data_IF_449467201542
#
_entry.id   IF_449467201542
#
_cell.length_a   1.000
_cell.length_b   1.000
_cell.length_c   1.000
_cell.angle_alpha   90.00
_cell.angle_beta   90.00
_cell.angle_gamma   90.00
#
_symmetry.space_group_name_H-M   'P 1'
#
loop_
_entity.id
_entity.type
_entity.pdbx_description
1 polymer ?
#
# COMPACT_ATOMS: atom_id res chain seq x y z
N UNK A 1 -49.62 -5.88 -6.94
CA UNK A 1 -48.49 -5.60 -5.73
C UNK A 1 -48.21 -6.96 -5.05
N UNK A 2 -46.95 -7.18 -5.80
CA UNK A 2 -46.02 -8.01 -4.36
C UNK A 2 -45.76 -7.57 -3.34
N UNK A 3 -45.88 -8.19 -2.45
CA UNK A 3 -45.44 -7.83 -1.07
C UNK A 3 -44.24 -7.39 -0.88
N UNK A 4 -43.08 -7.36 -1.90
CA UNK A 4 -41.84 -7.16 -1.86
C UNK A 4 -41.50 -5.89 -2.93
N UNK A 5 -42.81 -4.98 -2.83
CA UNK A 5 -42.53 -3.41 -3.70
C UNK A 5 -42.22 -2.71 -2.55
N UNK A 6 -40.96 -3.07 -1.57
CA UNK A 6 -40.61 -1.57 -0.75
C UNK A 6 -39.89 -0.38 -1.52
N UNK A 7 -40.67 0.28 -1.76
CA UNK A 7 -40.03 1.34 -1.93
C UNK A 7 -38.83 2.33 -1.33
N UNK A 8 -37.99 2.14 -2.14
CA UNK A 8 -36.86 3.26 -1.42
C UNK A 8 -37.31 4.37 -0.81
N UNK A 9 -37.10 4.43 0.41
CA UNK A 9 -38.03 5.79 1.40
C UNK A 9 -37.19 7.37 0.13
N UNK A 10 -37.91 7.98 0.10
CA UNK A 10 -37.29 9.50 -0.87
C UNK A 10 -36.86 9.64 0.36
N UNK A 11 -35.60 10.80 -0.14
CA UNK A 11 -35.04 11.55 0.74
C UNK A 11 -35.28 11.98 1.92
N UNK A 12 -34.83 11.68 3.33
CA UNK A 12 -35.32 12.02 4.50
C UNK A 12 -34.66 13.07 4.93
N UNK A 13 -35.49 14.05 5.34
CA UNK A 13 -35.05 15.31 5.74
C UNK A 13 -33.83 15.43 6.43
N UNK A 14 -33.10 16.65 5.71
CA UNK A 14 -31.78 16.63 6.64
C UNK A 14 -30.96 15.38 6.20
N UNK A 15 -30.97 14.90 5.05
CA UNK A 15 -30.02 13.56 4.60
C UNK A 15 -29.24 14.81 3.56
N UNK A 16 -27.38 14.53 4.08
CA UNK A 16 -26.91 15.29 3.13
C UNK A 16 -26.60 15.64 1.81
N UNK A 17 -26.76 16.62 0.91
CA UNK A 17 -26.84 16.17 -0.90
C UNK A 17 -26.03 15.27 -1.53
N UNK A 18 -24.80 15.23 -1.18
CA UNK A 18 -23.61 14.03 -1.25
C UNK A 18 -24.56 12.48 -0.89
N UNK A 19 -25.18 12.15 -0.04
CA UNK A 19 -25.82 11.03 0.02
C UNK A 19 -27.57 11.06 -0.95
N UNK A 20 -27.93 11.83 -0.76
CA UNK A 20 -29.48 12.40 -1.62
C UNK A 20 -29.03 12.00 -3.24
N UNK A 21 -28.05 12.32 -4.17
CA UNK A 21 -27.55 12.33 -5.19
C UNK A 21 -26.62 11.01 -5.33
N UNK A 22 -26.54 10.77 -4.51
CA UNK A 22 -25.82 9.32 -5.05
C UNK A 22 -26.79 8.15 -6.28
N UNK A 23 -25.80 7.46 -7.36
CA UNK A 23 -26.60 6.97 -8.39
C UNK A 23 -27.27 5.53 -8.01
N UNK A 24 -28.63 5.69 -8.16
CA UNK A 24 -29.52 4.24 -8.14
C UNK A 24 -28.93 3.46 -8.86
N UNK A 25 -28.81 3.32 -10.02
CA UNK A 25 -28.52 2.60 -11.53
C UNK A 25 -26.97 2.97 -11.62
N UNK A 26 -26.22 1.50 -12.57
CA UNK A 26 -25.52 2.27 -13.41
C UNK A 26 -25.48 3.13 -14.43
N UNK A 27 -26.71 3.59 -15.26
CA UNK A 27 -26.82 4.30 -16.16
C UNK A 27 -26.85 6.09 -15.46
N UNK A 28 -26.40 6.12 -14.21
CA UNK A 28 -26.69 7.20 -13.27
C UNK A 28 -25.30 7.37 -12.88
N UNK A 29 -24.17 6.40 -12.88
CA UNK A 29 -22.75 6.36 -12.54
C UNK A 29 -22.26 7.10 -13.22
N UNK A 30 -21.30 8.25 -13.15
CA UNK A 30 -20.73 9.25 -13.71
C UNK A 30 -19.25 8.73 -13.75
N UNK A 31 -18.47 8.30 -14.67
CA UNK A 31 -17.32 8.57 -14.86
C UNK A 31 -17.09 7.01 -14.69
N UNK A 32 -15.77 6.54 -14.42
CA UNK A 32 -15.38 4.96 -14.24
C UNK A 32 -15.30 4.32 -15.72
N UNK A 33 -15.15 4.76 -16.51
CA UNK A 33 -15.43 4.15 -18.13
C UNK A 33 -14.60 2.67 -18.20
N UNK A 34 -13.76 2.94 -17.34
CA UNK A 34 -11.67 1.94 -17.52
C UNK A 34 -12.87 0.46 -16.45
N UNK A 35 -13.63 0.63 -16.10
CA UNK A 35 -14.44 -0.38 -14.92
C UNK A 35 -15.94 -0.64 -15.33
N UNK A 36 -16.28 0.50 -15.40
CA UNK A 36 -17.89 0.38 -16.01
C UNK A 36 -18.34 0.48 -17.24
N UNK A 37 -17.68 1.07 -18.22
CA UNK A 37 -17.91 0.82 -19.73
C UNK A 37 -18.51 0.32 -20.41
N UNK A 38 -18.83 0.58 -21.29
CA UNK A 38 -20.18 -0.82 -22.20
C UNK A 38 -18.84 -1.67 -22.78
N UNK A 39 -19.43 -2.72 -22.53
CA UNK A 39 -18.45 -4.29 -22.22
C UNK A 39 -17.62 -4.60 -21.28
N UNK A 40 -17.19 -3.98 -20.43
CA UNK A 40 -16.15 -3.96 -19.46
C UNK A 40 -16.90 -5.46 -18.70
N UNK A 41 -15.36 -5.62 -18.36
CA UNK A 41 -15.54 -7.21 -17.48
C UNK A 41 -16.82 -7.11 -15.99
N UNK A 42 -16.57 -6.06 -14.92
CA UNK A 42 -17.21 -5.63 -13.95
C UNK A 42 -19.13 -5.39 -14.28
N UNK A 43 -19.35 -4.41 -15.02
CA UNK A 43 -20.54 -4.06 -16.10
C UNK A 43 -21.19 -5.09 -16.48
N UNK A 44 -20.82 -6.07 -17.63
CA UNK A 44 -21.24 -7.47 -17.86
C UNK A 44 -21.79 -8.58 -17.10
N UNK A 45 -20.51 -8.88 -16.25
CA UNK A 45 -20.99 -9.48 -14.51
C UNK A 45 -22.23 -8.82 -13.84
N UNK A 46 -22.23 -7.77 -13.76
CA UNK A 46 -23.46 -6.70 -12.87
C UNK A 46 -24.38 -7.04 -13.84
N UNK A 47 -24.75 -6.79 -15.18
CA UNK A 47 -25.92 -7.17 -15.76
C UNK A 47 -26.65 -8.54 -16.50
N UNK A 48 -25.46 -9.65 -16.39
CA UNK A 48 -25.55 -10.74 -16.29
C UNK A 48 -26.52 -11.54 -14.72
N UNK A 49 -25.70 -11.00 -13.81
CA UNK A 49 -26.25 -10.79 -12.05
C UNK A 49 -25.41 -12.60 -12.14
N UNK A 50 -24.03 -12.23 -12.51
CA UNK A 50 -23.03 -13.24 -12.07
C UNK A 50 -21.69 -12.43 -11.49
N UNK A 51 -21.67 -12.49 -10.42
CA UNK A 51 -21.11 -11.34 -9.82
C UNK A 51 -20.19 -12.37 -9.48
N UNK A 52 -19.00 -12.06 -8.66
CA UNK A 52 -17.20 -12.60 -8.79
C UNK A 52 -17.91 -12.98 -7.20
N UNK A 53 -17.48 -13.90 -6.38
CA UNK A 53 -17.05 -14.29 -5.08
C UNK A 53 -16.44 -13.25 -4.09
N UNK A 54 -15.79 -12.98 -4.43
CA UNK A 54 -15.30 -11.26 -3.71
C UNK A 54 -14.55 -10.66 -4.79
N UNK A 55 -14.40 -9.24 -4.32
CA UNK A 55 -14.34 -7.68 -5.24
C UNK A 55 -13.14 -6.64 -4.01
N UNK A 56 -12.58 -6.16 -4.36
CA UNK A 56 -11.54 -5.36 -3.73
C UNK A 56 -11.86 -3.90 -4.48
N UNK A 57 -12.66 -2.95 -4.16
CA UNK A 57 -12.71 -1.84 -4.96
C UNK A 57 -11.85 -0.97 -4.50
N UNK A 58 -10.55 -0.36 -5.23
CA UNK A 58 -9.64 0.53 -4.75
C UNK A 58 -9.54 1.91 -5.11
N UNK A 59 -9.15 2.90 -4.59
CA UNK A 59 -9.08 3.82 -5.38
C UNK A 59 -9.69 5.34 -4.23
N UNK A 60 -9.12 6.62 -4.74
CA UNK A 60 -9.14 8.14 -4.05
C UNK A 60 -10.87 8.36 -2.69
N UNK A 61 -10.88 8.78 -2.05
CA UNK A 61 -12.19 9.54 -1.67
C UNK A 61 -12.85 9.89 -2.74
N UNK A 62 -14.18 9.65 -2.51
CA UNK A 62 -15.55 10.23 -3.71
C UNK A 62 -15.20 9.56 -4.52
N UNK A 63 -14.84 8.77 -5.01
CA UNK A 63 -14.36 8.15 -5.99
C UNK A 63 -15.47 6.88 -6.63
N UNK A 64 -16.37 6.77 -5.66
CA UNK A 64 -17.60 6.45 -5.76
C UNK A 64 -17.69 4.92 -5.28
N UNK A 65 -16.37 4.19 -4.68
CA UNK A 65 -16.50 2.76 -4.14
C UNK A 65 -17.89 2.25 -2.85
N UNK A 66 -18.21 2.73 -2.48
CA UNK A 66 -19.47 2.87 -1.53
C UNK A 66 -20.56 2.71 -2.31
N UNK A 67 -20.90 3.72 -3.28
CA UNK A 67 -22.05 4.17 -4.60
C UNK A 67 -22.18 2.77 -5.24
N UNK A 68 -20.99 2.30 -5.92
CA UNK A 68 -21.08 1.23 -6.73
C UNK A 68 -21.27 0.14 -6.51
N UNK A 69 -20.57 -0.24 -4.74
CA UNK A 69 -20.96 -1.52 -4.20
C UNK A 69 -22.68 -1.59 -3.73
N UNK A 70 -23.88 -0.34 -3.33
CA UNK A 70 -24.97 -0.07 -3.00
C UNK A 70 -25.63 -0.33 -5.36
N UNK A 71 -25.11 0.07 -5.42
CA UNK A 71 -25.63 -0.29 -7.55
C UNK A 71 -25.72 -1.62 -7.98
N UNK A 72 -24.84 -2.59 -7.30
CA UNK A 72 -24.50 -3.68 -7.32
C UNK A 72 -25.50 -4.80 -7.10
N UNK A 73 -25.44 -4.03 -5.59
CA UNK A 73 -26.58 -5.06 -4.40
C UNK A 73 -27.88 -4.75 -5.33
N UNK A 74 -28.55 -3.35 -5.61
CA UNK A 74 -30.04 -2.97 -5.76
C UNK A 74 -30.12 -3.87 -7.46
N UNK A 75 -28.96 -4.10 -8.42
CA UNK A 75 -29.11 -4.54 -9.53
C UNK A 75 -29.24 -6.09 -9.82
N UNK A 76 -28.83 -6.86 -8.69
CA UNK A 76 -28.68 -8.31 -8.24
C UNK A 76 -29.71 -8.32 -7.35
N UNK A 77 -30.33 -7.41 -7.17
CA UNK A 77 -31.45 -8.07 -5.81
C UNK A 77 -31.11 -8.80 -4.62
N UNK A 78 -29.73 -8.36 -4.08
CA UNK A 78 -28.91 -9.23 -2.97
C UNK A 78 -29.06 -7.96 -2.21
N UNK A 79 -29.70 -8.74 -0.54
CA UNK A 79 -29.72 -8.18 0.42
C UNK A 79 -28.09 -7.14 0.69
N UNK A 80 -27.89 -6.12 1.16
CA UNK A 80 -26.59 -5.29 1.50
C UNK A 80 -26.67 -5.18 2.84
N UNK A 81 -25.37 -5.44 3.63
CA UNK A 81 -25.14 -5.77 4.63
C UNK A 81 -23.27 -4.61 4.25
N UNK A 82 -23.27 -4.05 5.11
CA UNK A 82 -22.40 -2.66 5.25
C UNK A 82 -21.36 -2.71 6.46
N UNK A 83 -20.45 -2.48 7.02
CA UNK A 83 -19.49 -2.69 7.73
C UNK A 83 -18.98 -1.18 7.57
N UNK A 84 -17.91 -1.05 8.78
CA UNK A 84 -17.17 -0.02 8.58
C UNK A 84 -15.82 -0.96 9.20
N UNK A 85 -14.59 -0.94 8.71
CA UNK A 85 -13.48 -1.57 8.97
C UNK A 85 -12.77 -1.09 10.39
N UNK A 86 -12.75 0.75 10.64
CA UNK A 86 -12.49 1.11 11.59
C UNK A 86 -13.84 0.98 13.13
N UNK A 87 -14.80 0.75 12.47
CA UNK A 87 -15.86 0.87 13.75
C UNK A 87 -15.93 -0.72 14.26
N UNK A 88 -16.38 -1.70 13.25
CA UNK A 88 -16.86 -2.96 12.90
C UNK A 88 -15.95 -4.16 13.20
N UNK A 89 -15.75 -4.96 14.54
CA UNK A 89 -14.91 -5.94 14.09
C UNK A 89 -14.83 -7.55 14.42
N UNK A 90 -15.21 -8.58 14.96
CA UNK A 90 -15.05 -10.24 14.58
C UNK A 90 -16.58 -10.08 15.31
N UNK A 91 -16.79 -9.97 16.21
CA UNK A 91 -18.38 -9.67 16.80
C UNK A 91 -19.56 -9.45 15.71
N UNK A 92 -19.18 -8.51 15.55
CA UNK A 92 -20.19 -7.43 14.16
C UNK A 92 -20.34 -8.34 13.17
N UNK A 93 -18.96 -9.10 12.50
CA UNK A 93 -19.01 -9.73 11.40
C UNK A 93 -19.98 -10.96 11.56
N UNK A 94 -19.86 -11.53 12.55
CA UNK A 94 -20.12 -12.89 13.12
C UNK A 94 -21.94 -12.70 12.76
N UNK A 95 -22.47 -11.57 13.50
CA UNK A 95 -23.58 -11.05 13.49
C UNK A 95 -24.18 -11.23 11.58
N UNK A 96 -23.59 -10.70 11.61
CA UNK A 96 -23.77 -10.48 9.35
C UNK A 96 -23.86 -11.89 8.67
N UNK A 97 -22.47 -12.69 9.25
CA UNK A 97 -22.85 -14.13 8.72
C UNK A 97 -24.05 -14.76 9.22
N UNK A 98 -24.55 -14.54 10.60
CA UNK A 98 -25.48 -15.20 10.40
C UNK A 98 -26.99 -14.96 10.23
N UNK A 99 -27.36 -13.82 9.93
CA UNK A 99 -27.97 -12.66 9.09
C UNK A 99 -28.22 -13.47 7.32
N UNK A 100 -26.56 -13.85 7.22
CA UNK A 100 -26.88 -13.94 5.43
C UNK A 100 -27.04 -15.51 5.45
N UNK A 101 -26.81 -16.74 6.00
CA UNK A 101 -27.02 -17.94 6.16
C UNK A 101 -28.69 -17.89 6.33
N UNK A 102 -29.14 -16.99 7.73
CA UNK A 102 -30.74 -17.03 7.63
C UNK A 102 -31.51 -17.01 6.28
N UNK A 103 -30.79 -15.27 5.56
CA UNK A 103 -31.63 -14.97 4.38
C UNK A 103 -31.44 -16.37 3.13
N UNK A 104 -30.48 -16.51 2.85
CA UNK A 104 -29.91 -17.57 2.21
C UNK A 104 -31.09 -18.94 2.46
N UNK A 105 -30.93 -19.31 3.90
CA UNK A 105 -31.98 -20.65 4.16
C UNK A 105 -33.28 -20.25 3.21
N UNK A 106 -34.12 -19.21 4.11
CA UNK A 106 -35.22 -18.53 4.46
C UNK A 106 -35.71 -18.19 3.31
N UNK A 107 -35.02 -17.27 2.04
CA UNK A 107 -35.52 -16.35 1.47
C UNK A 107 -34.45 -16.94 -0.03
N UNK A 108 -33.97 -17.68 -0.11
CA UNK A 108 -32.97 -17.87 -1.23
C UNK A 108 -32.06 -16.99 -1.58
N UNK A 109 -31.98 -15.46 -0.86
CA UNK A 109 -31.59 -14.85 -1.42
C UNK A 109 -30.70 -14.18 -0.69
N UNK A 110 -29.52 -13.80 -1.57
CA UNK A 110 -27.77 -13.68 -1.94
C UNK A 110 -27.81 -12.49 -0.82
N UNK A 111 -26.44 -12.09 -0.24
CA UNK A 111 -26.10 -11.38 0.71
C UNK A 111 -24.56 -10.63 0.12
N UNK A 112 -25.07 -9.50 -0.13
CA UNK A 112 -23.31 -8.77 -0.32
C UNK A 112 -23.19 -8.51 0.79
N UNK A 113 -21.56 -8.91 1.36
CA UNK A 113 -21.13 -7.96 2.53
C UNK A 113 -19.99 -7.00 2.02
N UNK A 114 -20.26 -5.48 2.38
CA UNK A 114 -19.69 -4.99 1.83
C UNK A 114 -18.58 -4.04 3.05
N UNK A 115 -17.65 -4.16 3.13
CA UNK A 115 -16.31 -3.68 4.32
C UNK A 115 -15.61 -2.45 3.24
N UNK A 116 -15.78 -1.16 4.08
CA UNK A 116 -15.12 0.09 4.12
C UNK A 116 -13.88 -0.20 4.70
N UNK A 117 -13.06 0.80 4.04
CA UNK A 117 -11.60 0.79 4.62
C UNK A 117 -11.11 -0.94 5.14
N UNK A 118 -11.31 -1.97 4.09
CA UNK A 118 -10.97 -3.35 4.77
C UNK A 118 -9.29 -3.24 4.95
N UNK A 119 -8.70 -2.27 4.38
CA UNK A 119 -7.04 -2.52 5.43
C UNK A 119 -6.72 -1.65 6.87
N UNK A 120 -8.37 -1.36 7.18
CA UNK A 120 -7.72 -1.34 8.42
C UNK A 120 -8.48 -2.18 9.52
N UNK A 121 -8.67 -3.51 9.05
CA UNK A 121 -9.15 -5.17 9.64
C UNK A 121 -7.08 -5.16 9.71
N UNK A 122 -7.13 -5.82 10.75
CA UNK A 122 -5.51 -6.59 11.52
C UNK A 122 -6.13 -8.19 10.86
N UNK A 123 -4.87 -8.44 10.31
CA UNK A 123 -4.48 -10.06 9.50
C UNK A 123 -5.82 -11.01 10.19
N UNK A 124 -5.94 -11.38 11.47
CA UNK A 124 -6.72 -12.34 11.98
C UNK A 124 -8.62 -11.74 11.55
N UNK A 125 -8.70 -10.62 11.56
CA UNK A 125 -10.47 -10.20 10.99
C UNK A 125 -10.58 -10.57 9.25
N UNK A 126 -9.20 -10.28 8.81
CA UNK A 126 -9.67 -10.95 7.31
C UNK A 126 -9.00 -12.05 7.00
N UNK A 127 -8.54 -12.69 7.72
CA UNK A 127 -8.56 -14.22 7.59
C UNK A 127 -9.89 -14.75 8.03
N UNK A 128 -10.71 -14.42 8.83
CA UNK A 128 -12.05 -14.36 8.84
C UNK A 128 -13.24 -14.27 7.83
N UNK A 129 -12.98 -13.97 7.25
CA UNK A 129 -13.34 -13.49 5.30
C UNK A 129 -13.35 -15.00 4.80
N UNK A 130 -12.25 -15.48 4.93
CA UNK A 130 -11.46 -16.09 3.69
C UNK A 130 -12.50 -17.88 3.53
N UNK A 131 -12.97 -18.51 4.36
CA UNK A 131 -14.09 -19.60 4.79
C UNK A 131 -15.07 -18.94 4.52
N UNK A 132 -15.80 -17.54 4.28
CA UNK A 132 -17.34 -16.86 3.74
C UNK A 132 -17.22 -16.73 2.28
N UNK A 133 -15.93 -16.68 1.65
CA UNK A 133 -15.63 -16.08 0.34
C UNK A 133 -16.13 -17.44 -0.15
N UNK A 134 -15.28 -18.16 0.29
CA UNK A 134 -15.07 -19.59 -0.53
C UNK A 134 -16.12 -20.51 -0.17
N UNK A 135 -17.11 -20.58 0.51
CA UNK A 135 -18.11 -20.99 0.68
C UNK A 135 -19.41 -20.97 -0.10
N UNK A 136 -19.28 -19.45 -0.21
CA UNK A 136 -20.46 -18.14 -1.22
C UNK A 136 -21.17 -18.02 0.04
N UNK A 137 -21.16 -17.91 1.31
CA UNK A 137 -22.13 -17.45 1.55
C UNK A 137 -22.47 -16.02 1.42
N UNK A 138 -21.49 -14.90 1.08
CA UNK A 138 -22.06 -14.05 0.79
C UNK A 138 -21.06 -13.57 -0.27
N UNK A 139 -21.49 -12.50 -1.06
CA UNK A 139 -20.47 -11.76 -1.72
C UNK A 139 -19.46 -11.31 -1.13
N UNK A 140 -18.64 -10.85 -0.62
CA UNK A 140 -17.68 -9.76 -0.47
C UNK A 140 -17.07 -8.73 -1.58
N UNK A 141 -17.67 -7.51 -0.97
CA UNK A 141 -16.97 -6.06 -1.86
C UNK A 141 -16.53 -5.39 -0.69
N UNK A 142 -14.62 -5.51 -0.66
CA UNK A 142 -14.00 -4.61 0.42
C UNK A 142 -13.15 -3.27 -0.20
N UNK A 143 -13.86 -2.17 0.25
CA UNK A 143 -13.35 -0.80 -0.10
C UNK A 143 -12.31 -0.57 0.32
N UNK A 144 -11.18 0.07 -0.28
CA UNK A 144 -9.50 0.97 0.15
C UNK A 144 -9.47 1.70 -0.71
N UNK A 145 -8.77 3.05 0.17
CA UNK A 145 -8.34 3.98 -0.16
C UNK A 145 -6.81 3.69 -0.60
N UNK A 146 -6.11 2.26 0.33
CA UNK A 146 -4.71 2.30 0.08
C UNK A 146 -4.54 1.02 -0.74
N UNK A 147 -3.31 0.79 -1.57
CA UNK A 147 -3.19 -0.24 -2.27
C UNK A 147 -3.52 -1.79 -1.94
N UNK A 148 -4.26 -2.44 -2.28
CA UNK A 148 -4.46 -3.47 -1.58
C UNK A 148 -3.82 -4.72 -1.87
N UNK A 149 -2.62 -4.40 -2.69
CA UNK A 149 -1.42 -5.98 -2.96
C UNK A 149 -0.13 -5.31 -1.51
N UNK A 150 -0.33 -4.40 -0.50
CA UNK A 150 0.16 -4.06 0.02
C UNK A 150 -0.36 -4.49 1.69
N UNK A 151 -1.76 -3.70 1.79
CA UNK A 151 -2.40 -3.92 2.94
C UNK A 151 -3.80 -4.71 3.17
N UNK A 152 -3.61 -5.38 2.06
CA UNK A 152 -5.07 -6.67 2.21
C UNK A 152 -3.59 -7.91 2.65
N UNK A 153 -4.14 -8.54 2.66
CA UNK A 153 -3.52 -10.34 3.20
C UNK A 153 -3.51 -11.22 1.76
N UNK A 154 -2.50 -11.18 1.26
CA UNK A 154 -2.04 -12.20 -0.20
C UNK A 154 -3.39 -13.34 -0.01
N UNK A 155 -3.68 -13.87 0.84
CA UNK A 155 -4.86 -15.06 0.12
C UNK A 155 -6.39 -14.33 0.07
N UNK A 156 -6.63 -13.46 0.65
CA UNK A 156 -8.13 -12.48 -0.19
C UNK A 156 -7.65 -12.28 -1.10
N UNK A 157 -6.50 -10.63 -1.99
CA UNK A 157 -6.49 -10.84 -2.83
C UNK A 157 -6.38 -11.59 -4.07
N UNK A 158 -5.58 -12.98 -3.80
CA UNK A 158 -5.46 -13.81 -4.79
C UNK A 158 -6.57 -14.73 -5.42
N UNK A 159 -7.95 -14.34 -4.21
CA UNK A 159 -9.26 -14.51 -4.51
C UNK A 159 -10.78 -13.76 -5.05
N UNK A 160 -9.84 -12.49 -5.22
CA UNK A 160 -10.89 -11.44 -5.39
C UNK A 160 -10.47 -11.03 -6.88
N UNK A 161 -10.93 -10.41 -6.97
CA UNK A 161 -11.20 -9.13 -8.31
C UNK A 161 -10.64 -8.15 -7.81
N UNK A 162 -9.43 -7.46 -8.50
CA UNK A 162 -9.33 -5.88 -8.09
C UNK A 162 -9.86 -4.96 -9.28
N UNK A 163 -10.35 -4.26 -8.78
CA UNK A 163 -10.81 -2.87 -9.44
C UNK A 163 -10.61 -1.25 -9.13
N UNK A 164 -9.79 -0.78 -9.77
CA UNK A 164 -9.17 0.30 -9.53
C UNK A 164 -10.47 1.77 -10.36
N UNK A 165 -10.35 2.72 -9.24
CA UNK A 165 -11.36 3.89 -9.38
C UNK A 165 -10.47 4.67 -9.38
N UNK A 166 -10.92 5.27 -10.42
CA UNK A 166 -10.14 7.04 -10.14
C UNK A 166 -10.62 7.83 -9.79
N UNK A 167 -9.99 9.30 -9.46
CA UNK A 167 -10.70 10.56 -9.48
C UNK A 167 -11.27 10.76 -10.54
N UNK A 168 -12.80 11.40 -10.05
CA UNK A 168 -13.73 12.18 -11.29
C UNK A 168 -12.72 13.58 -12.13
N UNK A 169 -12.54 13.43 -13.41
CA UNK A 169 -12.47 14.47 -13.91
C UNK A 169 -13.32 15.96 -14.02
N UNK A 170 -12.72 16.82 -13.84
CA UNK A 170 -13.23 18.36 -14.04
C UNK A 170 -14.66 18.50 -14.40
N UNK A 171 -14.92 17.98 -15.94
CA UNK A 171 -15.95 17.62 -16.40
C UNK A 171 -17.19 16.92 -15.48
N UNK A 172 -16.97 15.75 -15.68
CA UNK A 172 -17.72 14.60 -14.58
C UNK A 172 -18.11 15.27 -13.13
N UNK A 173 -17.23 15.87 -12.42
CA UNK A 173 -17.48 16.78 -11.34
C UNK A 173 -18.87 17.58 -11.70
N UNK A 174 -18.03 18.71 -12.91
CA UNK A 174 -19.09 19.88 -13.19
C UNK A 174 -20.71 19.03 -13.50
N UNK A 175 -21.01 17.59 -14.50
CA UNK A 175 -21.75 17.41 -14.57
C UNK A 175 -22.32 16.83 -13.09
N UNK A 176 -22.03 16.40 -12.52
CA UNK A 176 -22.48 15.58 -11.02
C UNK A 176 -23.53 17.41 -10.11
N UNK A 177 -22.43 18.50 -10.49
CA UNK A 177 -23.01 19.68 -9.48
C UNK A 177 -24.36 20.30 -10.52
N UNK A 178 -24.40 20.31 -12.11
CA UNK A 178 -25.73 20.65 -12.87
C UNK A 178 -26.68 19.44 -12.44
N UNK A 179 -26.36 18.41 -12.48
CA UNK A 179 -27.30 17.05 -11.96
C UNK A 179 -28.23 17.93 -10.65
N UNK A 180 -27.54 17.68 -10.13
CA UNK A 180 -27.56 18.14 -7.97
C UNK A 180 -28.60 19.45 -7.92
N UNK A 181 -28.00 20.51 -9.19
CA UNK A 181 -29.07 21.61 -8.62
C UNK A 181 -30.34 21.11 -10.18
N UNK A 182 -30.24 20.36 -10.97
CA UNK A 182 -31.08 20.55 -11.74
C UNK A 182 -32.79 18.77 -11.25
N UNK A 183 -32.11 18.24 -10.75
CA UNK A 183 -32.71 16.83 -10.09
C UNK A 183 -34.06 17.73 -8.94
N UNK A 184 -34.88 17.53 -8.77
CA UNK A 184 -36.00 17.97 -8.51
C UNK A 184 -36.65 17.41 -7.29
N UNK A 185 -36.13 15.84 -7.18
CA UNK A 185 -36.48 14.88 -6.10
C UNK A 185 -34.83 14.49 -5.16
N UNK A 186 -34.33 14.46 -5.53
CA UNK A 186 -32.73 14.47 -4.66
C UNK A 186 -31.89 15.65 -4.75
N UNK A 187 -32.20 16.51 -5.78
CA UNK A 187 -31.35 18.17 -5.43
C UNK A 187 -31.86 18.70 -5.30
N UNK A 188 -31.56 20.01 -5.74
CA UNK A 188 -32.04 21.65 -5.71
C UNK A 188 -33.33 22.01 -7.05
N UNK A 189 -33.24 20.95 -7.65
CA UNK A 189 -34.19 21.65 -8.91
C UNK A 189 -35.79 21.81 -8.98
N UNK A 190 -36.31 22.20 -7.10
CA UNK A 190 -37.63 22.78 -7.07
C UNK A 190 -37.03 23.79 -6.51
N UNK A 191 -36.32 24.50 -6.31
CA UNK A 191 -35.55 25.98 -5.43
C UNK A 191 -35.30 26.38 -6.83
N UNK A 192 -35.58 28.01 -6.67
CA UNK A 192 -35.11 28.87 -7.36
C UNK A 192 -33.40 29.08 -7.12
N UNK A 193 -32.61 28.47 -8.00
CA UNK A 193 -31.34 28.70 -7.78
C UNK A 193 -30.11 29.16 -9.13
N UNK A 194 -30.07 30.67 -9.13
CA UNK A 194 -28.86 30.66 -10.45
C UNK A 194 -27.82 30.62 -9.79
N UNK A 195 -26.97 29.92 -10.13
CA UNK A 195 -25.62 29.38 -9.99
C UNK A 195 -24.70 30.03 -11.11
N UNK A 196 -23.61 30.58 -10.86
CA UNK A 196 -22.67 31.36 -12.30
C UNK A 196 -22.22 30.05 -12.75
N UNK A 197 -21.77 29.56 -14.20
CA UNK A 197 -20.80 29.04 -14.61
C UNK A 197 -19.38 29.05 -13.95
N UNK A 198 -18.49 29.98 -13.48
CA UNK A 198 -17.61 29.98 -13.15
C UNK A 198 -17.31 29.43 -11.87
N UNK A 199 -18.79 29.74 -11.13
CA UNK A 199 -19.22 29.25 -9.59
C UNK A 199 -18.82 27.53 -9.31
N UNK A 200 -19.48 27.12 -10.20
CA UNK A 200 -19.12 25.66 -10.44
C UNK A 200 -17.98 25.14 -11.17
N UNK A 201 -17.35 25.71 -12.24
CA UNK A 201 -16.36 25.40 -12.55
C UNK A 201 -15.29 25.52 -11.30
N UNK A 202 -15.18 26.30 -10.38
CA UNK A 202 -14.47 26.57 -9.32
C UNK A 202 -14.18 25.30 -8.39
N UNK A 203 -15.88 25.30 -8.06
CA UNK A 203 -16.19 24.00 -7.29
C UNK A 203 -15.67 22.57 -7.51
N UNK A 204 -15.89 22.61 -8.92
CA UNK A 204 -15.55 21.27 -9.72
C UNK A 204 -13.69 20.99 -9.58
N UNK A 205 -13.30 22.03 -10.03
CA UNK A 205 -11.51 22.01 -10.17
C UNK A 205 -11.15 22.07 -8.40
N UNK A 206 -11.62 22.29 -7.64
CA UNK A 206 -10.91 22.53 -6.08
C UNK A 206 -11.42 21.34 -5.64
N UNK A 207 -12.61 20.50 -6.00
CA UNK A 207 -12.73 19.58 -5.53
C UNK A 207 -11.72 18.29 -5.70
N UNK A 208 -11.05 18.06 -6.68
CA UNK A 208 -9.90 17.43 -6.72
C UNK A 208 -10.31 15.86 -6.90
N UNK A 209 -11.33 15.86 -7.90
CA UNK A 209 -11.95 14.87 -8.32
C UNK A 209 -12.58 14.10 -6.98
N UNK A 210 -12.77 14.38 -5.89
CA UNK A 210 -13.82 13.82 -4.53
C UNK A 210 -15.31 14.52 -5.18
N UNK A 211 -16.24 13.83 -5.79
CA UNK A 211 -17.81 14.10 -5.83
C UNK A 211 -18.48 14.01 -4.61
N UNK A 212 -18.21 14.05 -3.25
CA UNK A 212 -18.38 14.10 -1.96
C UNK A 212 -18.08 15.17 -1.80
N UNK A 213 -16.80 15.56 -1.72
CA UNK A 213 -16.37 17.31 -1.29
C UNK A 213 -17.02 18.63 -2.50
N UNK A 214 -17.26 17.99 -3.36
CA UNK A 214 -17.88 19.05 -4.54
C UNK A 214 -19.54 19.14 -4.15
N UNK A 215 -19.51 17.95 -4.22
CA UNK A 215 -22.01 18.22 -3.43
C UNK A 215 -21.96 18.16 -2.12
N UNK A 216 -20.75 18.63 -1.48
CA UNK A 216 -20.78 19.29 0.27
C UNK A 216 -20.62 20.49 -0.24
N UNK A 217 -19.71 21.19 -0.64
CA UNK A 217 -18.91 22.47 -1.27
C UNK A 217 -20.53 23.53 -1.46
N UNK A 218 -21.29 22.86 -2.85
CA UNK A 218 -22.76 23.16 -3.32
C UNK A 218 -23.67 23.16 -2.48
N UNK A 219 -23.55 22.23 -1.66
CA UNK A 219 -24.81 22.32 -0.32
C UNK A 219 -24.25 23.07 0.31
N UNK A 220 -23.46 23.33 0.89
CA UNK A 220 -23.27 24.61 2.01
C UNK A 220 -23.31 26.17 1.09
N UNK A 221 -22.88 26.04 -0.21
CA UNK A 221 -23.18 27.61 -1.00
C UNK A 221 -24.66 27.37 -0.77
N UNK A 222 -25.56 26.61 -1.14
CA UNK A 222 -26.89 27.13 -1.20
C UNK A 222 -27.58 26.99 -0.03
N UNK A 223 -27.04 26.12 1.33
CA UNK A 223 -27.85 26.32 1.98
C UNK A 223 -27.28 27.70 3.18
N UNK A 224 -26.11 28.40 2.90
CA UNK A 224 -25.54 29.10 3.97
C UNK A 224 -26.05 30.93 3.45
N UNK A 225 -26.33 30.78 1.43
CA UNK A 225 -26.43 31.82 0.79
C UNK A 225 -28.35 32.59 1.11
N UNK A 226 -28.40 33.75 1.93
CA UNK A 226 -29.56 33.97 1.72
C UNK A 226 -30.17 34.46 0.20
N UNK A 227 -31.98 33.86 0.22
CA UNK A 227 -32.14 34.30 -1.43
C UNK A 227 -32.27 36.06 -1.29
N UNK A 228 -31.88 36.49 -2.69
CA UNK A 228 -32.33 38.05 -2.89
C UNK A 228 -34.20 38.22 -2.69
N UNK A 229 -34.50 39.81 -3.20
CA UNK A 229 -35.82 40.13 -2.96
C UNK A 229 -36.80 39.12 -4.14
N UNK A 230 -36.44 38.78 -4.79
CA UNK A 230 -37.28 37.14 -5.85
C UNK A 230 -37.24 36.16 -5.25
N UNK A 231 -36.32 35.97 -4.12
CA UNK A 231 -36.21 34.49 -3.73
C UNK A 231 -35.76 33.63 -3.96
N UNK A 232 -34.37 34.54 -5.32
CA UNK A 232 -33.60 34.03 -5.88
C UNK A 232 -32.08 33.54 -5.37
N UNK A 233 -31.83 32.38 -4.96
CA UNK A 233 -30.38 31.86 -4.41
C UNK A 233 -29.06 32.18 -5.30
N UNK A 234 -28.37 32.96 -5.41
CA UNK A 234 -27.32 33.46 -6.06
C UNK A 234 -25.85 33.05 -6.08
N UNK A 235 -25.50 31.67 -6.48
CA UNK A 235 -24.25 31.19 -6.32
C UNK A 235 -23.38 31.80 -7.43
N UNK A 236 -22.80 33.18 -7.00
CA UNK A 236 -21.50 33.42 -7.55
C UNK A 236 -20.02 32.93 -7.04
N UNK A 237 -18.79 33.42 -7.89
CA UNK A 237 -17.47 32.73 -7.63
C UNK A 237 -16.95 33.37 -6.21
N UNK A 238 -17.62 34.40 -5.42
CA UNK A 238 -17.28 34.23 -4.26
C UNK A 238 -17.51 33.23 -3.26
N UNK A 239 -19.06 33.29 -3.12
CA UNK A 239 -20.06 32.17 -2.75
C UNK A 239 -19.32 31.27 -2.74
N UNK A 240 -18.91 30.43 -4.12
CA UNK A 240 -18.34 28.99 -4.46
C UNK A 240 -16.60 28.96 -3.44
N UNK A 241 -15.95 30.23 -3.89
CA UNK A 241 -14.81 30.38 -3.05
C UNK A 241 -14.87 30.30 -1.40
N UNK A 242 -15.93 30.68 -0.89
CA UNK A 242 -16.01 30.63 0.63
C UNK A 242 -16.45 29.44 0.86
N UNK A 243 -17.75 28.51 0.31
CA UNK A 243 -17.96 27.40 0.47
C UNK A 243 -17.13 25.85 0.15
N UNK A 244 -15.84 26.02 -0.46
CA UNK A 244 -15.25 25.14 -0.91
C UNK A 244 -13.73 25.54 -0.69
N UNK A 245 -13.74 25.50 1.01
CA UNK A 245 -12.19 25.64 1.41
C UNK A 245 -11.01 24.53 0.84
N UNK A 246 -9.93 25.34 0.43
CA UNK A 246 -9.13 24.23 -0.05
C UNK A 246 -8.59 23.65 1.02
N UNK A 247 -8.99 22.05 0.88
CA UNK A 247 -8.11 20.94 1.57
C UNK A 247 -7.01 21.84 1.21
N UNK A 248 -5.98 21.82 2.20
CA UNK A 248 -4.77 22.04 1.52
C UNK A 248 -4.62 20.51 1.36
N UNK A 249 -3.90 21.25 -0.04
CA UNK A 249 -3.39 20.35 -1.37
C UNK A 249 -3.40 18.95 -0.41
N UNK A 250 -4.75 17.77 -0.60
CA UNK A 250 -4.53 16.89 0.07
C UNK A 250 -3.73 15.84 -1.42
N UNK A 251 -2.57 15.90 -0.84
CA UNK A 251 -1.28 14.85 -1.45
C UNK A 251 -2.06 13.93 -1.81
N UNK A 252 -2.71 13.14 -2.73
CA UNK A 252 -3.53 12.13 -3.11
C UNK A 252 -2.40 11.02 -3.01
N UNK A 253 -2.69 10.20 -1.21
CA UNK A 253 -1.89 9.71 -0.21
C UNK A 253 -1.51 8.27 -1.66
N UNK A 254 -2.76 7.74 -2.51
CA UNK A 254 -3.43 6.72 -2.89
C UNK A 254 -3.16 7.01 -4.19
N UNK A 255 -2.51 8.25 -5.06
CA UNK A 255 -2.37 8.49 -6.69
C UNK A 255 -1.19 8.42 -7.03
N UNK A 256 -0.46 8.03 -8.11
CA UNK A 256 0.50 7.78 -9.09
C UNK A 256 1.31 8.92 -8.78
N UNK A 257 0.73 10.10 -8.64
CA UNK A 257 1.48 11.87 -7.99
C UNK A 257 1.91 11.38 -6.73
N UNK A 258 1.55 10.90 -5.97
CA UNK A 258 1.93 10.35 -4.88
C UNK A 258 3.45 9.56 -4.74
N UNK A 259 2.96 8.55 -5.21
CA UNK A 259 4.18 7.27 -5.81
C UNK A 259 5.30 8.24 -6.76
N UNK A 260 4.80 9.23 -7.66
CA UNK A 260 5.94 9.71 -7.99
C UNK A 260 6.03 10.43 -7.39
N UNK A 261 6.07 11.31 -6.52
CA UNK A 261 7.04 12.05 -5.57
C UNK A 261 7.91 11.89 -4.61
N UNK A 262 6.92 10.76 -3.73
CA UNK A 262 8.03 9.89 -2.82
C UNK A 262 9.74 9.35 -3.52
N UNK A 263 8.96 8.83 -4.70
CA UNK A 263 10.29 8.19 -6.05
C UNK A 263 11.31 9.35 -5.98
N UNK A 264 10.60 10.37 -6.38
CA UNK A 264 11.76 12.15 -7.09
C UNK A 264 12.51 11.76 -5.33
N UNK A 265 11.96 11.92 -4.23
CA UNK A 265 12.58 12.16 -3.23
C UNK A 265 13.46 11.32 -2.81
N UNK A 266 13.25 9.88 -2.94
CA UNK A 266 14.29 8.95 -2.15
C UNK A 266 15.15 8.95 -3.88
N UNK A 267 14.81 9.09 -5.24
CA UNK A 267 16.01 9.27 -6.45
C UNK A 267 17.07 10.48 -6.13
N UNK A 268 16.28 11.47 -5.11
CA UNK A 268 17.34 12.36 -4.93
C UNK A 268 18.23 12.41 -4.08
N UNK A 269 18.00 11.38 -2.84
CA UNK A 269 18.91 11.54 -1.93
C UNK A 269 19.63 10.11 -2.53
N UNK A 270 19.56 9.33 -3.34
CA UNK A 270 20.01 8.29 -3.86
C UNK A 270 21.33 8.76 -4.98
N UNK A 271 20.67 10.03 -6.15
CA UNK A 271 21.51 10.70 -6.55
C UNK A 271 22.33 11.77 -5.52
N UNK A 272 22.37 12.09 -4.40
CA UNK A 272 23.29 12.49 -4.12
C UNK A 272 23.32 14.46 -4.21
N UNK A 273 21.92 14.46 -4.23
CA UNK A 273 21.33 15.83 -4.58
C UNK A 273 20.39 16.28 -3.46
N UNK A 274 21.20 17.42 -2.34
CA UNK A 274 20.78 17.51 -0.96
C UNK A 274 19.37 18.90 -1.41
N UNK A 275 19.65 19.37 -2.81
CA UNK A 275 18.81 20.59 -2.54
C UNK A 275 17.39 19.75 -3.37
N UNK A 276 17.82 19.16 -3.91
CA UNK A 276 16.21 18.15 -4.50
C UNK A 276 15.31 17.59 -3.81
N UNK A 277 16.15 16.57 -2.83
CA UNK A 277 15.63 16.01 -1.83
C UNK A 277 15.11 16.94 -0.82
N UNK A 278 15.40 18.13 -0.02
CA UNK A 278 15.13 19.08 0.55
C UNK A 278 13.10 19.44 0.09
N UNK A 279 13.78 19.82 -1.54
CA UNK A 279 12.32 20.25 -2.43
C UNK A 279 11.47 19.23 -2.17
N UNK A 280 11.47 17.91 -2.63
CA UNK A 280 11.20 16.83 -2.66
C UNK A 280 10.23 16.58 -0.84
N UNK A 281 11.03 16.71 -0.23
CA UNK A 281 10.57 16.40 1.28
C UNK A 281 9.58 17.60 1.59
N UNK A 282 9.58 19.16 1.35
CA UNK A 282 9.26 20.07 1.57
C UNK A 282 7.83 19.63 0.73
N UNK A 283 7.54 19.74 -0.32
CA UNK A 283 6.45 19.11 -0.90
C UNK A 283 5.57 18.08 -0.65
N UNK A 284 6.00 17.37 0.16
CA UNK A 284 5.62 16.14 0.55
C UNK A 284 4.63 16.61 2.07
N UNK A 285 5.43 17.42 2.83
CA UNK A 285 5.12 17.68 4.12
C UNK A 285 4.15 18.73 3.89
N UNK A 286 4.02 19.31 3.16
CA UNK A 286 3.33 20.32 2.81
C UNK A 286 1.94 20.20 2.49
N UNK A 287 1.74 19.09 1.52
CA UNK A 287 0.82 18.28 1.26
C UNK A 287 -0.47 17.15 1.98
N UNK A 288 0.27 17.39 3.11
CA UNK A 288 0.06 16.59 4.38
C UNK A 288 0.08 15.18 4.25
N UNK A 289 1.61 14.69 3.72
CA UNK A 289 2.20 13.52 3.69
C UNK A 289 2.70 13.35 5.49
N UNK A 290 2.39 12.14 5.95
CA UNK A 290 2.49 11.67 7.53
C UNK A 290 4.46 11.56 7.67
N UNK A 291 5.05 12.91 8.08
CA UNK A 291 6.28 12.39 8.67
C UNK A 291 7.07 10.94 9.07
N UNK A 292 5.78 10.33 9.64
CA UNK A 292 6.49 8.90 9.64
C UNK A 292 6.69 7.68 8.45
N UNK A 293 6.27 8.48 7.60
CA UNK A 293 5.98 7.58 6.16
C UNK A 293 7.50 8.04 5.90
N UNK A 294 8.02 9.20 5.87
CA UNK A 294 9.18 9.98 5.14
C UNK A 294 10.13 9.07 5.94
N UNK A 295 10.04 8.94 7.46
CA UNK A 295 10.90 8.66 8.45
C UNK A 295 11.61 7.19 7.67
N UNK A 296 10.36 6.47 7.58
CA UNK A 296 10.61 4.77 7.64
C UNK A 296 11.34 5.66 5.87
N UNK A 297 11.08 5.70 4.87
CA UNK A 297 11.41 5.72 3.45
C UNK A 297 13.17 6.26 4.08
N UNK A 298 13.61 6.99 4.70
CA UNK A 298 14.40 7.48 4.99
C UNK A 298 15.37 6.00 5.89
N UNK A 299 15.14 5.00 6.59
CA UNK A 299 15.71 3.94 7.71
C UNK A 299 15.73 3.49 6.18
N UNK A 300 15.29 2.99 5.57
CA UNK A 300 14.88 1.84 4.24
C UNK A 300 16.12 2.86 3.74
N UNK A 301 16.83 3.91 3.29
CA UNK A 301 17.39 4.51 2.00
C UNK A 301 18.56 4.03 2.95
N UNK A 302 18.52 4.36 4.18
CA UNK A 302 19.97 4.71 4.76
C UNK A 302 20.36 2.95 4.48
N UNK A 303 19.87 1.60 4.90
CA UNK A 303 20.07 0.62 4.44
C UNK A 303 20.33 0.09 3.34
N UNK A 304 19.60 0.31 2.37
CA UNK A 304 19.64 0.28 0.98
C UNK A 304 20.81 1.33 -0.10
N UNK A 305 20.49 2.29 0.31
CA UNK A 305 21.36 2.89 -0.70
C UNK A 305 23.07 3.52 -0.08
N UNK A 306 22.76 3.54 1.46
CA UNK A 306 24.21 3.92 2.28
C UNK A 306 24.94 2.60 2.71
N UNK A 307 23.96 1.84 3.26
CA UNK A 307 24.72 0.73 3.49
C UNK A 307 25.94 0.65 4.37
N UNK A 308 27.32 0.24 4.34
CA UNK A 308 28.67 -0.31 4.70
C UNK A 308 29.80 1.31 4.11
N UNK A 309 29.09 2.03 3.21
CA UNK A 309 29.89 2.90 3.00
C UNK A 309 30.08 4.28 4.18
N UNK A 310 28.63 3.99 4.84
CA UNK A 310 28.80 4.74 5.65
C UNK A 310 27.50 4.07 6.73
N UNK A 311 28.11 3.29 7.69
CA UNK A 311 26.96 2.61 8.99
C UNK A 311 26.78 3.41 9.79
N UNK A 312 27.04 5.50 9.79
CA UNK A 312 26.28 6.20 10.78
C UNK A 312 25.19 6.73 9.56
N UNK A 313 24.86 6.38 8.53
CA UNK A 313 23.76 6.71 7.92
C UNK A 313 22.43 6.24 8.55
N UNK A 314 22.26 4.77 8.92
CA UNK A 314 21.40 3.76 9.70
C UNK A 314 20.86 4.62 11.04
N UNK A 315 22.05 4.77 11.78
CA UNK A 315 21.83 5.56 13.25
C UNK A 315 21.43 6.64 13.39
N UNK A 316 21.66 7.65 12.17
CA UNK A 316 21.60 9.09 12.15
C UNK A 316 19.86 8.72 11.64
N UNK A 317 19.54 8.17 11.02
CA UNK A 317 18.53 7.77 10.31
C UNK A 317 17.14 7.44 11.69
N UNK A 318 17.57 6.66 12.12
CA UNK A 318 17.13 5.94 13.32
C UNK A 318 16.72 6.53 14.31
N UNK A 319 17.44 7.63 15.26
CA UNK A 319 17.85 8.86 16.15
C UNK A 319 17.20 9.92 15.85
N UNK A 320 16.76 10.71 14.11
CA UNK A 320 15.78 11.33 13.71
C UNK A 320 14.34 10.55 13.54
N UNK A 321 14.15 9.45 13.79
CA UNK A 321 12.93 8.53 14.05
C UNK A 321 12.52 9.02 15.49
N UNK A 322 13.32 8.35 16.41
CA UNK A 322 13.15 8.84 17.71
C UNK A 322 13.39 9.61 18.45
N UNK A 323 13.65 11.11 17.74
CA UNK A 323 13.58 12.45 18.23
C UNK A 323 12.41 12.92 17.79
N UNK A 324 11.74 12.98 16.49
CA UNK A 324 10.86 13.40 15.71
C UNK A 324 9.26 12.76 16.73
N UNK A 325 9.41 10.92 17.64
CA UNK A 325 8.51 10.86 18.03
C UNK A 325 8.28 11.86 19.47
N UNK A 326 9.78 11.45 19.89
CA UNK A 326 9.12 12.84 21.29
C UNK A 326 9.16 14.30 21.15
N UNK A 327 9.36 14.73 20.13
CA UNK A 327 8.81 16.49 20.21
C UNK A 327 7.94 16.50 19.15
N UNK A 328 7.52 15.55 17.86
CA UNK A 328 6.27 15.65 17.12
C UNK A 328 5.98 17.27 16.41
N UNK A 329 5.34 17.20 15.62
CA UNK A 329 5.11 19.15 14.53
C UNK A 329 4.99 19.83 15.51
N UNK A 330 5.39 21.36 14.92
CA UNK A 330 6.00 21.93 14.47
C UNK A 330 7.31 21.22 14.00
N UNK A 331 8.20 21.29 15.37
CA UNK A 331 9.71 21.47 15.55
C UNK A 331 9.91 20.19 15.21
N UNK A 332 9.44 18.96 15.34
CA UNK A 332 10.38 17.67 14.91
C UNK A 332 10.49 17.59 13.17
N UNK A 333 10.23 18.87 12.76
CA UNK A 333 10.96 19.14 10.93
C UNK A 333 12.59 18.94 11.27
N UNK A 334 13.18 19.34 12.24
CA UNK A 334 14.70 19.66 12.36
C UNK A 334 15.39 17.96 11.67
N UNK A 335 14.90 17.14 12.93
CA UNK A 335 15.66 15.81 12.64
C UNK A 335 15.43 15.12 11.92
N UNK A 336 13.89 15.57 10.71
CA UNK A 336 13.96 14.87 9.29
C UNK A 336 14.88 15.20 8.60
N UNK A 337 14.70 16.97 8.64
CA UNK A 337 16.22 17.76 7.94
C UNK A 337 17.30 17.46 7.82
N UNK A 338 17.56 16.92 8.86
CA UNK A 338 19.31 16.30 9.27
C UNK A 338 19.22 15.43 8.90
N UNK A 339 18.79 14.27 8.98
CA UNK A 339 18.74 12.92 8.51
C UNK A 339 18.97 13.00 6.86
N UNK A 340 17.89 13.82 5.91
CA UNK A 340 17.85 13.96 4.49
C UNK A 340 18.59 14.64 4.06
N UNK A 341 19.54 15.15 4.60
CA UNK A 341 20.81 16.04 4.35
C UNK A 341 22.19 14.94 4.28
N UNK A 342 21.77 14.10 5.60
CA UNK A 342 22.84 13.45 5.59
C UNK A 342 23.49 12.42 4.81
N UNK A 343 21.90 11.78 4.91
CA UNK A 343 21.99 10.55 3.73
C UNK A 343 21.57 10.90 2.38
N UNK A 344 21.70 12.13 2.16
CA UNK A 344 21.35 13.17 0.54
C UNK A 344 23.44 13.12 0.29
N UNK A 345 24.13 13.54 1.34
CA UNK A 345 25.74 13.86 1.28
C UNK A 345 26.62 12.61 1.41
N UNK A 346 25.85 11.47 1.60
CA UNK A 346 26.87 10.57 2.75
C UNK A 346 27.30 9.87 1.39
N UNK A 347 28.55 9.20 1.34
CA UNK A 347 28.78 7.74 0.39
C UNK A 347 27.60 6.59 0.13
N UNK A 348 27.55 6.20 -1.15
CA UNK A 348 26.62 5.26 -1.45
C UNK A 348 26.90 4.34 -1.87
N UNK A 349 26.57 3.27 -1.25
CA UNK A 349 26.81 1.68 -0.92
C UNK A 349 25.57 0.77 -1.62
N UNK A 350 25.49 -0.06 -2.53
CA UNK A 350 24.20 -1.14 -2.51
C UNK A 350 24.18 -2.50 -1.85
N UNK A 351 25.35 -2.40 -0.54
CA UNK A 351 25.96 -3.86 0.12
C UNK A 351 24.90 -4.71 0.29
N UNK A 352 23.47 -4.12 0.80
CA UNK A 352 22.22 -4.74 1.09
C UNK A 352 22.27 -5.52 -0.25
N UNK A 353 22.26 -5.53 -1.27
CA UNK A 353 21.99 -6.11 -2.70
C UNK A 353 22.68 -7.41 -2.69
N UNK A 354 23.61 -7.32 -1.60
CA UNK A 354 24.70 -8.98 -1.49
C UNK A 354 22.91 -10.22 -1.06
N UNK A 355 22.22 -9.86 -0.25
CA UNK A 355 21.00 -10.63 0.54
C UNK A 355 20.69 -11.48 -0.94
N UNK A 356 20.16 -10.52 -1.56
CA UNK A 356 18.88 -10.76 -2.73
C UNK A 356 20.03 -12.02 -3.56
N UNK A 357 21.22 -11.39 -4.46
CA UNK A 357 22.23 -13.05 -4.69
C UNK A 357 22.26 -14.24 -4.03
N UNK A 358 23.01 -14.26 -3.04
CA UNK A 358 22.64 -14.97 -1.94
C UNK A 358 21.25 -15.72 -2.14
N UNK A 359 19.94 -15.07 -2.37
CA UNK A 359 18.78 -15.64 -1.99
C UNK A 359 18.27 -16.17 -3.27
N UNK A 360 19.03 -15.87 -4.60
CA UNK A 360 18.71 -16.09 -5.56
C UNK A 360 19.58 -17.73 -6.19
N UNK A 361 20.81 -17.63 -5.46
CA UNK A 361 21.85 -18.84 -5.73
C UNK A 361 20.75 -19.68 -4.81
N UNK A 362 20.20 -19.41 -3.49
CA UNK A 362 19.63 -21.09 -2.64
C UNK A 362 17.84 -21.26 -3.78
N UNK A 363 17.50 -19.86 -4.58
CA UNK A 363 16.30 -20.62 -5.21
C UNK A 363 16.82 -21.09 -6.62
N UNK A 364 17.64 -20.73 -7.16
CA UNK A 364 18.55 -21.99 -8.56
C UNK A 364 18.70 -23.12 -8.02
N UNK A 365 19.69 -23.18 -7.06
CA UNK A 365 19.94 -24.71 -6.57
C UNK A 365 19.31 -25.28 -5.68
N UNK A 366 18.42 -25.02 -4.84
CA UNK A 366 17.79 -25.64 -4.10
C UNK A 366 18.56 -25.32 -2.50
N UNK A 367 18.06 -26.55 -1.24
CA UNK A 367 18.44 -26.47 -0.14
C UNK A 367 19.48 -27.39 0.01
N UNK A 368 20.34 -26.81 0.59
CA UNK A 368 22.14 -27.33 0.33
C UNK A 368 22.34 -28.18 1.83
N UNK A 369 22.66 -28.99 2.32
CA UNK A 369 23.20 -29.44 3.40
C UNK A 369 24.40 -28.80 4.16
N UNK A 370 23.93 -28.19 5.23
CA UNK A 370 25.18 -27.35 6.42
C UNK A 370 26.24 -28.51 6.25
N UNK A 371 27.39 -28.19 6.04
CA UNK A 371 28.78 -28.76 5.92
C UNK A 371 28.93 -29.08 7.58
N UNK A 372 28.99 -30.61 7.60
CA UNK A 372 29.65 -30.82 9.28
C UNK A 372 30.01 -30.38 10.72
N UNK A 373 31.81 -29.49 9.40
CA UNK A 373 32.27 -29.25 10.61
C UNK A 373 31.40 -27.96 11.27
N UNK A 374 30.54 -27.17 10.63
CA UNK A 374 29.48 -25.81 10.47
C UNK A 374 28.00 -26.84 11.79
N UNK A 375 27.94 -27.55 11.13
CA UNK A 375 26.63 -28.34 12.58
C UNK A 375 26.92 -28.39 13.85
N UNK A 376 25.75 -27.85 14.40
CA UNK A 376 25.52 -27.55 16.08
C UNK A 376 26.42 -28.90 16.66
N UNK A 377 27.04 -28.75 17.69
CA UNK A 377 27.85 -29.68 18.18
C UNK A 377 26.94 -29.96 19.86
N UNK A 378 26.35 -29.27 19.98
CA UNK A 378 25.31 -29.24 21.14
C UNK A 378 24.63 -30.77 21.12
N UNK A 379 24.43 -31.23 22.80
CA UNK A 379 23.96 -32.16 23.20
C UNK A 379 24.31 -33.85 22.81
N UNK A 380 24.11 -34.72 21.78
CA UNK A 380 24.06 -35.84 21.42
C UNK A 380 24.75 -35.53 20.10
N UNK A 381 24.66 -34.49 19.50
CA UNK A 381 25.16 -33.85 17.86
C UNK A 381 26.26 -34.64 18.10
N UNK A 382 27.20 -34.74 18.85
CA UNK A 382 28.46 -34.74 19.04
C UNK A 382 28.79 -36.56 18.16
N UNK A 383 28.09 -37.57 18.84
CA UNK A 383 28.04 -38.37 18.39
C UNK A 383 27.77 -39.06 16.82
N UNK A 384 27.13 -37.73 16.26
CA UNK A 384 26.74 -37.80 15.06
C UNK A 384 27.85 -37.30 14.40
N UNK A 385 29.31 -37.07 14.83
CA UNK A 385 29.89 -36.09 14.44
C UNK A 385 29.96 -34.72 13.40
N UNK A 386 29.21 -33.77 14.22
CA UNK A 386 28.49 -32.47 13.77
C UNK A 386 29.44 -31.88 14.91
N UNK A 387 30.60 -30.86 14.41
CA UNK A 387 31.46 -29.69 14.39
C UNK A 387 32.73 -30.06 14.55
N UNK A 388 32.64 -31.61 14.10
CA UNK A 388 34.21 -32.10 13.65
C UNK A 388 34.73 -31.38 12.89
N UNK A 389 35.96 -30.94 13.29
CA UNK A 389 36.96 -30.34 12.19
C UNK A 389 37.16 -28.62 12.62
N UNK A 390 35.65 -28.34 12.84
CA UNK A 390 36.02 -27.26 13.19
C UNK A 390 36.91 -26.14 13.79
N UNK A 391 37.58 -25.24 12.87
CA UNK A 391 38.59 -24.22 13.45
C UNK A 391 38.20 -23.08 13.96
N UNK A 392 38.17 -23.09 15.27
CA UNK A 392 37.29 -21.89 16.21
C UNK A 392 38.85 -20.20 16.00
N UNK A 393 38.05 -19.04 15.26
CA UNK A 393 38.54 -18.16 14.50
C UNK A 393 39.57 -17.73 15.83
N UNK A 394 39.31 -17.30 17.32
CA UNK A 394 39.81 -16.36 18.28
C UNK A 394 40.79 -17.67 19.10
N UNK A 395 41.16 -18.16 17.75
CA UNK A 395 42.59 -19.32 18.40
C UNK A 395 43.74 -19.19 17.51
N UNK A 396 43.47 -17.85 16.77
CA UNK A 396 44.34 -18.04 15.49
C UNK A 396 44.59 -16.65 14.98
N UNK A 397 45.67 -16.20 14.68
CA UNK A 397 46.24 -14.89 14.81
C UNK A 397 45.25 -13.95 13.83
N UNK A 398 45.11 -12.77 14.45
CA UNK A 398 44.00 -12.02 13.78
C UNK A 398 42.57 -12.49 13.91
N UNK A 399 42.55 -12.99 15.11
CA UNK A 399 41.23 -13.73 14.41
C UNK A 399 40.19 -14.38 13.07
N UNK A 400 41.17 -14.88 12.54
CA UNK A 400 40.43 -15.08 11.29
C UNK A 400 40.72 -16.43 10.68
N UNK A 401 40.42 -17.51 10.34
CA UNK A 401 41.30 -18.93 10.00
C UNK A 401 40.41 -18.94 8.65
N UNK A 402 41.59 -19.58 7.59
CA UNK A 402 40.92 -20.26 6.10
C UNK A 402 39.70 -22.10 6.23
N UNK A 403 38.92 -21.84 6.45
CA UNK A 403 38.40 -22.99 6.03
C UNK A 403 36.84 -22.77 5.05
N UNK A 404 35.91 -23.45 4.79
CA UNK A 404 34.89 -23.87 4.14
C UNK A 404 33.83 -23.14 4.96
N UNK A 405 33.46 -22.09 4.69
CA UNK A 405 31.70 -21.94 5.06
C UNK A 405 30.46 -22.13 3.99
N UNK A 406 30.93 -22.12 2.67
CA UNK A 406 29.68 -22.14 2.09
C UNK A 406 29.13 -23.85 1.97
N UNK A 407 28.27 -24.28 1.47
CA UNK A 407 28.09 -25.73 1.51
C UNK A 407 29.00 -26.03 -0.02
N UNK A 408 29.66 -27.02 -0.07
CA UNK A 408 30.10 -28.21 -1.49
C UNK A 408 29.36 -27.33 -2.50
N UNK A 409 28.50 -27.10 -2.90
CA UNK A 409 27.75 -26.73 -4.43
C UNK A 409 28.47 -25.27 -4.47
N UNK A 410 28.49 -24.23 -3.47
CA UNK A 410 28.82 -22.87 -3.60
C UNK A 410 29.96 -22.47 -3.55
N UNK A 411 30.83 -23.37 -2.89
CA UNK A 411 32.35 -23.38 -3.17
C UNK A 411 33.06 -22.26 -3.74
N UNK A 412 33.54 -20.76 -3.16
CA UNK A 412 33.89 -20.00 -4.13
C UNK A 412 33.40 -19.18 -4.27
N UNK A 413 31.83 -19.41 -4.44
CA UNK A 413 30.95 -18.56 -4.74
C UNK A 413 30.96 -16.98 -3.85
N UNK A 414 30.89 -15.79 -4.19
CA UNK A 414 30.80 -14.94 -3.97
C UNK A 414 29.09 -13.21 -4.26
N UNK A 415 28.73 -13.30 -2.47
CA UNK A 415 27.27 -12.50 -2.83
C UNK A 415 27.97 -11.47 -2.63
N UNK A 416 28.97 -10.55 -1.86
CA UNK A 416 28.94 -9.99 -1.40
C UNK A 416 30.65 -8.82 -1.78
N UNK A 417 30.51 -8.26 -2.47
CA UNK A 417 31.57 -7.32 -3.87
C UNK A 417 31.92 -5.98 -2.82
N UNK A 418 32.59 -5.41 -1.70
CA UNK A 418 32.25 -4.13 -1.48
C UNK A 418 32.99 -2.96 -2.45
N UNK A 419 32.25 -1.64 -2.15
CA UNK A 419 32.94 -1.00 -2.80
C UNK A 419 34.18 -0.29 -2.76
N UNK A 420 34.45 0.60 -3.47
CA UNK A 420 35.53 1.41 -3.09
C UNK A 420 35.18 3.26 -2.41
N UNK A 421 34.10 2.95 -1.70
CA UNK A 421 33.04 4.00 -0.75
C UNK A 421 33.38 3.64 0.48
N UNK A 422 33.52 5.83 0.89
CA UNK A 422 33.89 5.90 2.35
C UNK A 422 34.30 4.62 2.86
N UNK A 423 33.69 3.55 4.48
CA UNK A 423 33.84 2.86 4.94
C UNK A 423 34.37 1.53 4.34
N UNK A 424 33.71 0.85 3.13
CA UNK A 424 33.55 0.22 2.36
C UNK A 424 35.39 -0.35 1.84
N UNK A 425 35.58 1.09 1.47
CA UNK A 425 37.07 0.68 1.06
C UNK A 425 37.83 0.31 2.14
N UNK A 426 38.03 0.33 3.52
CA UNK A 426 38.52 -0.64 4.33
C UNK A 426 38.24 -1.96 4.50
N UNK A 427 36.97 -2.13 3.92
CA UNK A 427 36.60 -3.50 4.24
C UNK A 427 37.06 -4.35 3.10
N UNK A 428 37.01 -3.94 2.09
CA UNK A 428 37.62 -4.53 0.84
C UNK A 428 38.66 -5.13 0.86
N UNK A 429 39.69 -4.16 1.61
CA UNK A 429 41.18 -4.33 1.54
C UNK A 429 41.04 -5.44 2.94
N UNK A 430 40.58 -5.37 3.58
CA UNK A 430 40.38 -6.45 5.00
C UNK A 430 39.73 -7.74 4.12
N UNK A 431 38.70 -7.85 3.71
CA UNK A 431 38.24 -8.98 2.84
C UNK A 431 39.34 -9.69 1.54
N UNK A 432 39.48 -8.67 1.05
CA UNK A 432 40.83 -9.48 0.00
C UNK A 432 41.82 -9.85 0.71
N UNK A 433 42.50 -9.70 1.82
CA UNK A 433 43.39 -10.32 2.31
C UNK A 433 43.10 -11.91 3.23
N UNK A 434 41.59 -11.40 3.82
CA UNK A 434 41.05 -13.11 4.62
C UNK A 434 40.50 -13.47 3.49
N UNK A 435 40.54 -13.44 1.83
CA UNK A 435 39.78 -14.22 0.78
C UNK A 435 41.18 -15.14 0.44
N UNK A 436 42.34 -14.57 -0.03
CA UNK A 436 43.45 -15.04 0.32
C UNK A 436 44.12 -15.87 0.87
N UNK A 437 43.91 -15.79 1.97
CA UNK A 437 44.37 -16.76 3.13
C UNK A 437 43.55 -17.85 3.52
N UNK A 438 42.37 -17.74 2.71
CA UNK A 438 41.25 -18.68 2.31
C UNK A 438 41.82 -19.75 1.13
N UNK A 439 41.88 -18.77 0.54
CA UNK A 439 41.97 -19.93 -1.08
C UNK A 439 43.55 -20.72 -0.68
N UNK A 440 44.27 -19.71 -0.10
CA UNK A 440 45.74 -20.85 0.18
C UNK A 440 45.31 -21.61 0.87
N UNK A 441 44.75 -22.29 1.68
CA UNK A 441 44.15 -22.99 3.08
C UNK A 441 43.54 -24.43 1.99
N UNK A 442 42.69 -24.09 1.45
CA UNK A 442 41.76 -24.64 0.61
C UNK A 442 42.63 -25.34 -0.47
N UNK A 443 43.45 -24.48 -1.18
CA UNK A 443 43.75 -25.05 -2.47
C UNK A 443 45.17 -25.81 -1.78
N UNK A 444 45.62 -25.73 -1.21
CA UNK A 444 46.47 -26.87 -0.41
C UNK A 444 45.87 -28.18 0.04
N UNK A 445 44.52 -27.85 0.50
CA UNK A 445 43.91 -29.49 0.85
C UNK A 445 43.67 -29.63 -0.07
N UNK A 446 42.85 -29.56 -1.70
CA UNK A 446 43.11 -29.79 -2.40
C UNK A 446 43.79 -30.69 -3.64
N UNK A 447 45.43 -30.11 -3.52
CA UNK A 447 46.21 -30.83 -3.75
C UNK A 447 46.80 -32.08 -3.05
N UNK A 448 46.51 -32.11 -1.74
CA UNK A 448 46.74 -33.43 -0.62
C UNK A 448 46.03 -34.96 -0.92
N UNK A 449 44.68 -34.49 -1.52
CA UNK A 449 43.89 -35.80 -2.09
C UNK A 449 44.11 -36.32 -3.66
N UNK A 450 45.27 -35.53 -3.84
CA UNK A 450 45.92 -36.52 -5.51
C UNK A 450 47.35 -37.00 -5.45
N UNK A 451 47.42 -37.29 -4.47
CA UNK A 451 48.88 -38.07 -4.12
C UNK A 451 49.08 -39.57 -3.36
N UNK A 452 48.22 -39.83 -4.00
CA UNK A 452 47.96 -41.44 -2.87
C UNK A 452 48.19 -42.89 -4.11
N UNK A 453 48.71 -42.88 -4.79
CA UNK A 453 48.86 -44.02 -5.58
C UNK A 453 49.18 -45.33 -4.39
N UNK A 454 48.89 -46.73 -4.42
CA UNK A 454 49.44 -47.52 -3.79
C UNK A 454 50.49 -48.36 -4.47
N UNK A 455 51.75 -47.78 -4.51
CA UNK A 455 52.40 -48.85 -4.85
C UNK A 455 52.09 -50.47 -5.07
N UNK A 456 52.04 -51.02 -6.14
CA UNK A 456 52.06 -52.68 -6.16
C UNK A 456 52.89 -53.07 -6.13
N UNK A 457 52.62 -54.33 -5.42
CA UNK A 457 53.43 -55.23 -4.88
C UNK A 457 53.72 -56.26 -5.92
N UNK A 458 54.90 -56.80 -6.95
CA UNK A 458 54.96 -57.55 -7.18
C UNK A 458 55.74 -58.64 -6.65
N UNK A 459 55.53 -60.21 -6.15
CA UNK A 459 55.63 -61.30 -6.21
C UNK A 459 54.82 -62.21 -5.70
#
# INVERSE_FOLDING_TARGET
MTLFDIPQPGPKEGEPLAARMRPASLEEFVGQEGVLGPGRLLRRAIEADRLFSSIILWGPPGSGKTTLARVIAARTRSAFESLSAVMAGLPELRQVIARARERRRSLNQRTILFVDEVHRWNKAQQDALLPLVEDGTFVFIGATTENPYFEVIGPLVSRSRVFELHPLSEAEILLLLERALADRERGYGGRPIAAEAAALQHLARLAGGDARNALNALELAVESTPPDAGGIVHIDLSVAQESIQRRALLYDRDGDAHYDTISAFIKSVRGSDPDAALYWLARMLHAGEDPRFVLRRLVILAGEDIGLADPQGLVVAVAATQAFEFIGMPEGIYPIVEATLYLATAPKSNSAGAYFAAREALESQGVTDVPRHLQDSSRDAVALGHGQGYLYPHNHPGHHVGQQYLPAALAGRRFYDPSSEGYEAAVRDRLARWRAAQAKVLGESSGRTGSAQPDGDRS
#
